data_IF_123752542771
#
_entry.id   IF_123752542771
#
_cell.length_a   1.000
_cell.length_b   1.000
_cell.length_c   1.000
_cell.angle_alpha   90.00
_cell.angle_beta   90.00
_cell.angle_gamma   90.00
#
_symmetry.space_group_name_H-M   'P 1'
#
loop_
_entity.id
_entity.type
_entity.pdbx_description
1 polymer ?
#
# COMPACT_ATOMS: atom_id res chain seq x y z
N UNK A 1 -27.93 -50.79 -26.12
CA UNK A 1 -26.97 -49.97 -25.34
C UNK A 1 -27.08 -48.68 -25.05
N UNK A 2 -27.19 -47.98 -24.28
CA UNK A 2 -27.30 -46.16 -24.10
C UNK A 2 -26.94 -45.77 -23.29
N UNK A 3 -25.97 -45.04 -23.85
CA UNK A 3 -24.47 -44.76 -22.91
C UNK A 3 -25.57 -43.12 -22.48
N UNK A 4 -25.93 -43.31 -21.17
CA UNK A 4 -26.22 -41.90 -20.35
C UNK A 4 -25.19 -40.65 -20.53
N UNK A 5 -25.28 -39.59 -20.67
CA UNK A 5 -24.29 -38.76 -20.62
C UNK A 5 -24.56 -37.88 -19.18
N UNK A 6 -24.22 -38.47 -18.09
CA UNK A 6 -24.26 -38.33 -16.70
C UNK A 6 -22.72 -38.42 -15.90
N UNK A 7 -22.31 -37.25 -16.03
CA UNK A 7 -21.20 -36.82 -14.98
C UNK A 7 -20.09 -35.94 -15.31
N UNK A 8 -19.34 -35.86 -16.55
CA UNK A 8 -18.33 -34.79 -16.88
C UNK A 8 -19.33 -32.95 -17.01
N UNK A 9 -20.25 -33.15 -17.54
CA UNK A 9 -21.29 -32.07 -17.27
C UNK A 9 -21.78 -31.63 -16.16
N UNK A 10 -21.88 -31.72 -15.28
CA UNK A 10 -22.22 -31.22 -13.63
C UNK A 10 -21.51 -31.04 -13.08
N UNK A 11 -19.86 -31.97 -12.97
CA UNK A 11 -18.39 -31.32 -12.49
C UNK A 11 -17.81 -30.01 -13.21
N UNK A 12 -18.46 -29.69 -14.52
CA UNK A 12 -17.57 -28.37 -14.55
C UNK A 12 -18.45 -27.35 -14.28
N UNK A 13 -20.10 -27.55 -13.93
CA UNK A 13 -20.41 -26.17 -13.32
C UNK A 13 -20.96 -26.26 -11.69
N UNK A 14 -19.90 -26.76 -11.03
CA UNK A 14 -19.41 -27.22 -9.55
C UNK A 14 -18.34 -25.98 -9.53
N UNK A 15 -17.61 -26.49 -10.26
CA UNK A 15 -16.32 -25.42 -10.10
C UNK A 15 -16.12 -24.52 -10.37
N UNK A 16 -16.78 -23.55 -11.27
CA UNK A 16 -16.90 -22.49 -11.80
C UNK A 16 -17.13 -21.45 -10.74
N UNK A 17 -17.52 -21.78 -9.51
CA UNK A 17 -18.17 -20.94 -8.84
C UNK A 17 -16.95 -21.00 -7.24
N UNK A 18 -16.21 -21.60 -7.84
CA UNK A 18 -14.84 -22.12 -6.52
C UNK A 18 -13.07 -21.46 -6.95
N UNK A 19 -13.19 -20.50 -7.90
CA UNK A 19 -11.81 -19.72 -8.08
C UNK A 19 -11.65 -18.51 -8.16
N UNK A 20 -12.46 -17.52 -7.28
CA UNK A 20 -12.44 -15.97 -7.42
C UNK A 20 -12.23 -15.87 -5.71
N UNK A 21 -11.42 -15.63 -5.41
CA UNK A 21 -10.79 -14.85 -4.36
C UNK A 21 -11.87 -14.18 -3.79
N UNK A 22 -12.68 -13.85 -3.17
CA UNK A 22 -13.84 -13.14 -3.20
C UNK A 22 -13.54 -11.86 -2.54
N UNK A 23 -11.81 -11.55 -2.25
CA UNK A 23 -11.59 -10.03 -1.39
C UNK A 23 -10.32 -10.14 -1.82
N UNK A 24 -9.73 -9.72 -2.66
CA UNK A 24 -8.40 -8.73 -2.80
C UNK A 24 -8.42 -7.58 -1.78
N UNK A 25 -8.04 -7.76 -0.84
CA UNK A 25 -7.58 -6.65 -0.02
C UNK A 25 -7.30 -5.35 -0.31
N UNK A 26 -7.72 -4.48 -0.80
CA UNK A 26 -7.19 -3.11 -0.31
C UNK A 26 -7.65 -2.87 0.96
N UNK A 27 -6.87 -2.31 1.83
CA UNK A 27 -6.81 -2.12 3.14
C UNK A 27 -7.42 -0.59 3.47
N UNK A 28 -8.93 -0.29 3.26
CA UNK A 28 -8.84 1.29 3.23
C UNK A 28 -8.79 1.54 5.12
N UNK A 29 -8.18 2.59 5.35
CA UNK A 29 -8.34 3.56 6.35
C UNK A 29 -9.39 3.93 7.10
N UNK A 30 -9.65 4.03 8.09
CA UNK A 30 -11.00 4.61 8.56
C UNK A 30 -10.46 6.22 8.38
N UNK A 31 -11.70 6.61 7.28
CA UNK A 31 -11.88 8.20 7.72
C UNK A 31 -12.49 8.73 8.60
N UNK A 32 -12.52 9.85 9.71
CA UNK A 32 -13.32 10.49 10.19
C UNK A 32 -13.44 11.63 9.31
N UNK A 33 -13.97 11.32 8.34
CA UNK A 33 -15.01 12.41 7.54
C UNK A 33 -16.50 12.05 7.93
N UNK A 34 -16.68 13.33 8.27
CA UNK A 34 -18.48 13.58 8.68
C UNK A 34 -19.24 13.01 7.69
N UNK A 35 -20.06 12.07 7.90
CA UNK A 35 -21.27 11.08 6.99
C UNK A 35 -21.87 12.43 6.59
N UNK A 36 -21.77 12.74 5.05
CA UNK A 36 -22.23 13.49 3.93
C UNK A 36 -23.58 12.61 3.34
N UNK A 37 -24.20 12.13 4.83
CA UNK A 37 -25.54 11.36 4.49
C UNK A 37 -25.61 11.86 3.37
N UNK A 38 -25.99 11.44 1.98
CA UNK A 38 -26.77 11.43 0.42
C UNK A 38 -28.61 11.96 1.65
N UNK A 39 -28.60 13.13 1.12
CA UNK A 39 -30.03 13.01 1.38
C UNK A 39 -30.77 12.39 -0.20
N UNK A 40 -31.33 11.31 0.45
CA UNK A 40 -31.85 10.41 -0.86
C UNK A 40 -33.34 11.41 -1.27
N UNK A 41 -33.17 12.74 -2.21
CA UNK A 41 -33.45 13.32 -2.91
C UNK A 41 -33.02 14.59 -3.22
N UNK A 42 -31.82 14.60 -4.03
CA UNK A 42 -31.23 15.54 -5.08
C UNK A 42 -31.01 14.56 -5.92
N UNK A 43 -32.24 15.42 -7.41
CA UNK A 43 -31.30 14.58 -8.68
C UNK A 43 -30.22 15.97 -9.22
N UNK A 44 -29.00 14.99 -8.80
CA UNK A 44 -27.93 16.12 -8.95
C UNK A 44 -27.56 15.40 -10.59
N UNK A 45 -28.06 16.50 -11.58
CA UNK A 45 -28.05 16.19 -12.94
C UNK A 45 -26.27 15.63 -12.96
N UNK A 46 -26.07 14.37 -13.18
CA UNK A 46 -24.29 14.38 -13.44
C UNK A 46 -24.56 14.83 -14.70
N UNK A 47 -23.83 15.99 -15.37
CA UNK A 47 -23.38 16.92 -16.13
C UNK A 47 -21.86 16.15 -16.04
N UNK A 48 -22.22 15.01 -17.71
CA UNK A 48 -20.62 14.44 -18.07
C UNK A 48 -19.99 15.80 -18.28
N UNK A 49 -18.94 16.50 -17.69
CA UNK A 49 -18.04 17.45 -18.27
C UNK A 49 -17.25 16.29 -18.76
N UNK A 50 -17.20 16.27 -20.17
CA UNK A 50 -15.97 15.66 -20.89
C UNK A 50 -14.83 16.32 -20.75
N UNK A 51 -14.28 16.32 -19.83
CA UNK A 51 -13.09 16.59 -19.28
C UNK A 51 -12.00 15.88 -20.02
N UNK A 52 -12.13 15.59 -21.15
CA UNK A 52 -11.21 15.60 -22.35
C UNK A 52 -10.48 17.25 -23.10
N UNK A 53 -9.19 17.81 -21.83
CA UNK A 53 -8.76 18.54 -22.49
C UNK A 53 -7.71 18.58 -23.50
N UNK A 54 -8.56 18.56 -25.01
CA UNK A 54 -8.02 18.26 -25.92
C UNK A 54 -6.85 19.38 -26.22
N UNK A 55 -5.53 18.70 -25.77
CA UNK A 55 -4.12 19.20 -25.81
C UNK A 55 -3.89 19.56 -27.60
N UNK A 56 -3.59 20.82 -27.59
CA UNK A 56 -3.46 20.89 -29.45
C UNK A 56 -2.52 19.66 -29.36
N UNK A 57 -2.00 19.39 -30.47
CA UNK A 57 -0.34 18.35 -30.86
C UNK A 57 0.55 19.74 -31.17
N UNK A 58 0.83 19.74 -29.90
CA UNK A 58 2.19 20.93 -29.91
C UNK A 58 3.29 19.34 -30.45
N UNK A 59 3.65 19.35 -31.41
CA UNK A 59 4.95 18.52 -31.47
C UNK A 59 6.04 18.75 -30.16
N UNK A 60 5.73 19.61 -28.86
CA UNK A 60 6.60 18.95 -28.04
C UNK A 60 8.03 17.96 -28.41
N UNK A 61 9.04 18.17 -28.65
CA UNK A 61 10.24 17.15 -28.76
C UNK A 61 9.61 15.73 -28.08
N UNK A 62 9.23 14.82 -28.39
CA UNK A 62 8.64 13.25 -28.09
C UNK A 62 9.89 12.98 -27.20
N UNK A 63 9.99 13.82 -25.81
CA UNK A 63 10.84 13.18 -24.48
C UNK A 63 10.76 11.64 -24.60
N UNK A 64 11.34 10.56 -24.45
CA UNK A 64 11.05 9.12 -24.09
C UNK A 64 10.07 9.29 -22.89
N UNK A 65 9.08 8.63 -22.86
CA UNK A 65 8.22 8.40 -21.49
C UNK A 65 9.13 7.96 -20.76
N UNK A 66 9.04 8.35 -19.12
CA UNK A 66 9.82 8.52 -17.79
C UNK A 66 10.39 6.92 -18.10
N UNK A 67 11.33 6.12 -17.37
CA UNK A 67 11.13 5.32 -17.45
C UNK A 67 10.08 5.15 -16.06
N UNK A 68 9.61 3.44 -16.36
CA UNK A 68 8.60 2.88 -15.71
C UNK A 68 8.71 2.39 -14.85
N UNK A 69 8.41 2.66 -13.10
CA UNK A 69 8.45 2.35 -12.12
C UNK A 69 7.78 0.60 -11.79
N UNK A 70 8.89 -0.45 -12.05
CA UNK A 70 8.20 -1.81 -11.91
C UNK A 70 8.44 -2.12 -10.66
N UNK A 71 7.26 -2.51 -9.77
CA UNK A 71 7.10 -3.00 -8.90
C UNK A 71 6.80 -4.74 -8.44
N UNK A 72 7.57 -5.79 -9.23
CA UNK A 72 7.18 -6.67 -8.74
C UNK A 72 6.25 -7.49 -7.94
N UNK A 73 5.61 -8.23 -8.02
CA UNK A 73 4.16 -8.61 -6.99
C UNK A 73 4.37 -10.02 -6.84
N UNK A 74 4.33 -10.73 -5.57
CA UNK A 74 4.10 -12.01 -5.62
C UNK A 74 3.02 -11.78 -4.18
N UNK A 75 2.08 -13.17 -4.13
CA UNK A 75 1.14 -13.73 -3.43
C UNK A 75 0.89 -14.21 -2.17
N UNK A 76 0.60 -13.51 -1.04
CA UNK A 76 0.37 -14.17 0.25
C UNK A 76 -0.69 -14.89 0.39
N UNK A 77 -0.91 -16.09 0.69
CA UNK A 77 -2.01 -16.65 1.15
C UNK A 77 -2.93 -17.43 0.01
N UNK A 78 -3.82 -17.31 -0.28
CA UNK A 78 -4.50 -17.90 -0.98
C UNK A 78 -5.31 -16.96 -1.84
N UNK A 79 -4.62 -15.92 -2.66
CA UNK A 79 -4.84 -14.61 -2.66
C UNK A 79 -5.34 -13.47 -2.30
N UNK A 80 -4.90 -13.33 -0.92
CA UNK A 80 -5.51 -12.73 0.23
C UNK A 80 -5.18 -11.40 -0.04
N UNK A 81 -3.52 -11.14 -0.52
CA UNK A 81 -2.83 -9.71 -0.34
C UNK A 81 -1.53 -9.87 -1.45
N UNK A 82 -1.25 -9.24 -2.07
CA UNK A 82 0.12 -8.99 -2.96
C UNK A 82 1.06 -7.89 -2.14
N UNK A 83 2.23 -8.71 -2.51
CA UNK A 83 3.41 -7.79 -1.89
C UNK A 83 4.30 -7.52 -2.67
N UNK A 84 5.17 -6.46 -2.64
CA UNK A 84 6.68 -6.28 -3.20
C UNK A 84 7.89 -6.44 -2.53
N UNK A 85 8.66 -6.46 -2.84
CA UNK A 85 10.11 -6.51 -2.05
C UNK A 85 11.20 -5.21 -2.39
N UNK A 86 11.40 -4.66 -1.22
CA UNK A 86 12.03 -3.49 -0.92
C UNK A 86 13.31 -3.54 -0.02
N UNK A 87 14.95 -3.23 -0.16
CA UNK A 87 15.81 -2.92 0.54
C UNK A 87 15.46 -1.52 1.43
N UNK A 88 15.96 -1.52 2.53
CA UNK A 88 15.53 -0.01 3.45
C UNK A 88 16.94 -0.29 4.65
N UNK A 89 17.28 1.27 4.28
CA UNK A 89 19.02 1.45 5.16
C UNK A 89 19.94 0.31 4.95
N UNK A 90 20.10 -0.39 5.68
CA UNK A 90 21.61 -1.26 6.01
C UNK A 90 20.90 -2.88 6.42
N UNK A 91 19.64 -2.98 6.46
CA UNK A 91 19.15 -3.94 6.68
C UNK A 91 19.46 -5.09 5.33
N UNK A 92 20.23 -6.01 5.46
CA UNK A 92 20.71 -7.14 5.05
C UNK A 92 19.74 -7.84 4.06
N UNK A 93 18.20 -8.36 4.68
CA UNK A 93 17.05 -8.26 3.63
C UNK A 93 15.98 -7.62 3.61
N UNK A 94 15.75 -7.96 2.11
CA UNK A 94 14.23 -7.29 1.46
C UNK A 94 13.19 -7.03 2.58
N UNK A 95 12.16 -6.39 2.73
CA UNK A 95 11.12 -6.67 3.51
C UNK A 95 10.13 -6.41 2.34
N UNK A 96 9.30 -7.46 2.74
CA UNK A 96 7.73 -8.38 1.76
C UNK A 96 6.62 -7.06 2.44
N UNK A 97 6.44 -6.37 1.55
CA UNK A 97 5.52 -4.92 1.80
C UNK A 97 4.40 -5.13 1.11
N UNK A 98 3.38 -4.77 1.64
CA UNK A 98 1.95 -5.28 0.69
C UNK A 98 1.88 -3.99 -0.03
N UNK A 99 1.36 -4.51 -1.12
CA UNK A 99 0.68 -2.98 -2.06
C UNK A 99 -0.60 -2.54 -1.56
N UNK A 100 -0.80 -1.35 -1.19
CA UNK A 100 -2.62 -1.33 -0.44
C UNK A 100 -2.62 0.13 -1.56
N UNK A 101 -3.97 -0.13 -2.15
CA UNK A 101 -3.95 1.23 -2.69
C UNK A 101 -5.43 1.82 -2.36
N UNK A 102 -6.03 1.06 -0.86
CA UNK A 102 -6.69 1.52 -0.42
C UNK A 102 -6.00 2.95 0.98
N UNK A 103 -4.75 2.87 1.31
CA UNK A 103 -4.23 3.23 2.77
C UNK A 103 -2.85 4.39 1.73
N UNK A 104 -2.75 5.55 2.17
CA UNK A 104 -1.22 6.47 1.87
C UNK A 104 0.06 6.05 3.23
N UNK A 105 0.36 5.55 3.89
CA UNK A 105 1.16 5.26 4.55
C UNK A 105 1.96 4.24 4.34
N UNK A 106 3.58 4.18 4.35
CA UNK A 106 4.26 3.47 4.14
C UNK A 106 5.03 3.11 5.71
N UNK A 107 4.55 1.71 6.24
CA UNK A 107 5.03 0.99 6.98
C UNK A 107 5.99 0.14 7.15
N UNK A 108 6.79 -0.45 8.31
CA UNK A 108 7.77 -1.71 8.66
C UNK A 108 7.90 -2.26 9.79
N UNK A 109 7.51 -3.28 10.22
CA UNK A 109 7.77 -4.06 11.65
C UNK A 109 8.93 -3.21 12.11
N UNK A 110 8.44 -3.14 13.60
CA UNK A 110 9.16 -2.41 14.65
C UNK A 110 10.33 -3.53 14.88
N UNK A 111 11.93 -3.42 15.10
CA UNK A 111 12.37 -4.52 15.60
C UNK A 111 12.12 -5.02 17.78
N UNK A 112 11.65 -3.74 17.67
CA UNK A 112 11.00 -4.41 19.50
C UNK A 112 9.34 -4.49 19.57
N UNK A 113 8.46 -5.30 18.22
CA UNK A 113 7.34 -6.07 17.99
C UNK A 113 7.54 -6.91 18.73
N UNK A 114 6.26 -7.69 19.41
CA UNK A 114 6.06 -8.34 20.42
C UNK A 114 6.16 -9.56 19.95
N UNK A 115 5.53 -9.41 18.87
CA UNK A 115 4.93 -10.95 17.89
C UNK A 115 5.38 -10.92 16.94
N UNK A 116 6.73 -10.59 16.54
CA UNK A 116 7.49 -10.36 15.30
C UNK A 116 7.85 -12.01 14.91
N UNK A 117 7.71 -12.86 15.72
CA UNK A 117 8.37 -14.25 15.46
C UNK A 117 9.53 -14.74 13.96
N UNK A 118 9.83 -14.48 13.20
CA UNK A 118 11.00 -15.10 11.99
C UNK A 118 10.79 -13.54 11.17
N UNK A 119 9.94 -12.83 10.93
CA UNK A 119 9.43 -11.80 10.11
C UNK A 119 10.79 -10.59 10.42
N UNK A 120 11.05 -9.91 9.19
CA UNK A 120 12.24 -9.03 9.16
C UNK A 120 11.53 -7.34 9.53
N UNK A 121 12.29 -7.00 10.03
CA UNK A 121 11.89 -5.86 11.16
C UNK A 121 13.00 -4.59 10.81
N UNK A 122 12.79 -2.83 11.33
CA UNK A 122 13.48 -2.45 10.99
C UNK A 122 13.78 -1.62 12.87
N UNK A 123 15.20 -0.78 12.66
CA UNK A 123 14.98 0.00 14.06
C UNK A 123 17.07 -0.49 14.02
N UNK A 124 17.68 0.20 15.15
CA UNK A 124 19.00 0.54 15.61
C UNK A 124 20.03 -0.63 15.29
N UNK A 125 19.64 -1.94 15.42
CA UNK A 125 20.16 -3.53 15.27
C UNK A 125 20.24 -3.57 14.00
N UNK A 126 18.74 -3.52 13.41
CA UNK A 126 18.83 -4.15 12.08
C UNK A 126 19.05 -3.10 11.01
N UNK A 127 19.41 -1.77 10.76
CA UNK A 127 20.01 -1.19 10.47
C UNK A 127 21.03 0.23 11.00
N UNK A 128 22.15 0.53 10.47
CA UNK A 128 23.05 1.38 11.23
C UNK A 128 22.18 3.07 10.58
N UNK A 129 22.03 2.83 9.84
CA UNK A 129 21.12 3.96 9.12
C UNK A 129 20.35 4.41 9.51
N UNK A 130 19.38 4.01 10.07
CA UNK A 130 18.18 4.43 10.78
C UNK A 130 18.31 5.75 11.79
N UNK A 131 17.52 6.70 11.61
CA UNK A 131 17.61 7.94 12.08
C UNK A 131 15.81 8.33 12.47
N UNK A 132 16.01 8.20 13.80
CA UNK A 132 14.67 8.38 14.67
C UNK A 132 14.47 10.41 13.86
N UNK A 133 13.38 10.24 13.56
CA UNK A 133 12.86 11.78 12.97
C UNK A 133 12.66 12.87 14.54
N UNK A 134 13.38 14.25 14.57
CA UNK A 134 12.98 14.95 15.44
C UNK A 134 12.60 16.18 15.51
N UNK A 135 11.31 16.61 15.86
CA UNK A 135 11.39 16.12 17.63
C UNK A 135 10.32 14.57 17.41
N UNK A 136 10.86 13.75 18.73
CA UNK A 136 10.44 12.20 18.28
C UNK A 136 8.76 12.18 17.69
N UNK A 137 8.35 11.88 16.62
CA UNK A 137 7.12 11.60 16.93
C UNK A 137 6.42 10.09 17.00
N UNK A 138 5.38 9.93 17.04
CA UNK A 138 4.56 8.66 17.07
C UNK A 138 3.49 9.08 15.90
N UNK A 139 3.20 7.79 15.78
CA UNK A 139 1.97 7.66 14.21
C UNK A 139 0.99 6.23 14.68
N UNK A 140 0.13 6.44 14.04
CA UNK A 140 -0.92 5.56 13.84
C UNK A 140 -2.11 5.28 13.06
N UNK A 141 -2.41 4.43 12.96
CA UNK A 141 -3.79 4.00 11.73
C UNK A 141 -4.63 3.02 11.83
N UNK A 142 -5.79 3.37 11.26
CA UNK A 142 -6.71 1.34 11.99
C UNK A 142 -7.44 1.63 10.72
N UNK A 143 -7.54 0.25 10.55
CA UNK A 143 -8.02 -0.24 9.11
C UNK A 143 -9.60 -0.83 9.26
N UNK A 144 -10.40 -0.93 8.11
CA UNK A 144 -11.72 -0.59 7.81
C UNK A 144 -12.07 -1.86 8.48
N UNK A 145 -11.20 -3.42 8.93
CA UNK A 145 -11.41 -4.93 9.24
C UNK A 145 -11.07 -4.55 10.87
N UNK A 146 -11.24 -3.17 11.38
CA UNK A 146 -11.00 -3.05 13.08
C UNK A 146 -9.18 -3.46 13.29
N UNK A 147 -8.08 -3.99 12.40
CA UNK A 147 -7.42 -3.78 12.49
C UNK A 147 -6.44 -2.43 13.24
N UNK A 148 -5.26 -2.36 13.21
CA UNK A 148 -4.75 -1.12 13.70
C UNK A 148 -3.04 -1.45 13.99
N UNK A 149 -2.36 -0.41 13.34
CA UNK A 149 -1.02 0.02 13.82
C UNK A 149 0.19 0.81 14.34
N UNK A 150 0.46 1.13 15.33
CA UNK A 150 1.07 2.20 15.59
C UNK A 150 2.53 2.27 16.26
N UNK A 151 3.25 3.04 16.19
CA UNK A 151 4.48 3.25 16.80
C UNK A 151 5.39 4.46 16.13
N UNK A 152 6.65 4.52 15.93
CA UNK A 152 7.30 5.92 15.95
C UNK A 152 7.82 6.01 14.51
N UNK A 153 8.21 7.48 14.04
CA UNK A 153 8.80 7.42 12.75
C UNK A 153 9.83 8.13 12.67
N UNK A 154 10.48 7.13 11.71
CA UNK A 154 11.97 7.02 11.31
C UNK A 154 12.33 8.02 9.70
N UNK A 155 13.31 7.78 9.71
CA UNK A 155 14.15 7.87 8.46
C UNK A 155 15.14 6.94 7.99
N UNK A 156 15.06 6.79 6.84
CA UNK A 156 16.32 6.13 6.62
C UNK A 156 16.23 5.68 4.84
N UNK A 157 17.56 5.14 4.15
CA UNK A 157 17.26 5.18 2.71
C UNK A 157 16.14 4.00 2.20
N UNK A 158 15.28 4.35 1.52
CA UNK A 158 14.45 3.37 0.63
C UNK A 158 15.16 2.87 -0.74
N UNK A 159 15.57 2.28 -0.67
CA UNK A 159 15.65 1.31 -2.15
C UNK A 159 14.56 0.26 -2.99
N UNK A 160 13.64 0.99 -3.90
CA UNK A 160 13.42 -0.13 -5.22
C UNK A 160 13.81 -0.35 -6.11
N UNK A 161 13.79 -1.44 -5.80
CA UNK A 161 15.08 -2.27 -6.64
C UNK A 161 14.99 -2.06 -8.41
N UNK A 162 16.14 -1.75 -8.73
CA UNK A 162 15.69 -1.18 -10.39
C UNK A 162 14.83 0.28 -10.89
N UNK A 163 14.59 0.93 -10.05
CA UNK A 163 13.64 1.72 -9.92
C UNK A 163 13.85 3.45 -9.66
N UNK A 164 14.39 3.13 -8.23
CA UNK A 164 14.23 4.30 -7.81
C UNK A 164 15.35 3.72 -5.82
N UNK A 165 16.16 5.21 -6.05
CA UNK A 165 16.63 5.39 -4.75
C UNK A 165 16.22 6.49 -3.55
N UNK A 166 15.09 6.29 -2.83
CA UNK A 166 14.76 7.66 -2.03
C UNK A 166 15.91 7.66 -0.50
N UNK A 167 16.85 8.57 -0.40
CA UNK A 167 17.64 8.74 0.71
C UNK A 167 16.82 9.32 1.73
N UNK A 168 16.79 9.06 3.24
CA UNK A 168 16.53 10.18 4.39
C UNK A 168 14.90 9.92 3.87
N UNK A 169 14.43 9.03 3.59
CA UNK A 169 12.69 8.93 3.13
C UNK A 169 12.03 8.28 4.67
N UNK A 170 10.87 9.38 5.02
CA UNK A 170 10.30 9.31 6.67
C UNK A 170 9.39 8.16 6.13
N UNK A 171 9.31 7.08 6.79
CA UNK A 171 8.22 6.00 7.07
C UNK A 171 8.27 5.83 8.86
N UNK A 172 6.66 5.12 8.91
CA UNK A 172 6.34 4.63 10.53
C UNK A 172 7.06 3.56 10.42
N UNK A 173 7.57 2.97 11.90
CA UNK A 173 7.78 1.81 12.50
C UNK A 173 6.10 0.94 12.88
N UNK A 174 5.69 -0.01 13.20
CA UNK A 174 4.87 -0.95 13.04
C UNK A 174 5.40 -1.70 14.54
N UNK A 175 5.19 -1.26 15.82
CA UNK A 175 5.34 -1.13 17.23
C UNK A 175 4.90 -1.99 17.74
N UNK A 176 3.19 -1.73 17.72
CA UNK A 176 2.38 -2.46 18.26
C UNK A 176 1.21 -2.50 17.14
N UNK A 177 1.41 -3.84 16.73
CA UNK A 177 -0.02 -4.28 16.09
C UNK A 177 -1.26 -4.83 16.57
N UNK A 178 -2.75 -4.56 16.21
CA UNK A 178 -3.97 -4.98 16.47
C UNK A 178 -4.55 -5.54 15.29
N UNK A 179 -5.39 -6.45 15.93
CA UNK A 179 -6.65 -7.39 15.02
C UNK A 179 -6.19 -8.16 14.08
N UNK A 180 -6.41 -7.76 12.78
CA UNK A 180 -5.91 -9.01 11.65
C UNK A 180 -4.84 -8.62 11.15
N UNK A 181 -4.16 -7.82 11.14
CA UNK A 181 -2.70 -6.82 10.68
C UNK A 181 -1.64 -7.29 11.65
N UNK A 182 -1.68 -7.79 12.85
CA UNK A 182 -1.09 -8.18 13.61
C UNK A 182 -0.93 -10.43 13.23
N UNK A 183 -1.70 -10.35 12.43
CA UNK A 183 -1.92 -11.89 12.06
C UNK A 183 -1.57 -12.29 10.49
N UNK A 184 -1.32 -11.04 9.45
CA UNK A 184 -0.86 -11.45 8.11
C UNK A 184 0.64 -11.70 8.10
N UNK A 185 1.28 -11.89 6.80
CA UNK A 185 2.33 -12.80 7.03
C UNK A 185 3.00 -11.57 6.49
N UNK A 186 2.72 -10.34 6.57
CA UNK A 186 3.51 -9.21 5.92
C UNK A 186 4.65 -8.28 7.22
N UNK A 187 5.90 -7.73 6.43
CA UNK A 187 6.87 -7.18 7.46
C UNK A 187 6.54 -5.94 6.77
N UNK A 188 5.24 -5.38 6.55
CA UNK A 188 4.88 -3.90 6.54
C UNK A 188 3.91 -3.94 5.20
N UNK A 189 3.89 -2.45 4.75
CA UNK A 189 2.84 -2.18 3.63
C UNK A 189 3.15 -0.85 3.03
N UNK A 190 3.33 -0.36 1.84
CA UNK A 190 2.90 0.38 0.95
C UNK A 190 1.73 1.63 0.59
N UNK A 191 1.70 2.52 0.89
CA UNK A 191 0.40 2.63 1.08
C UNK A 191 0.70 3.56 -0.52
N UNK A 192 -0.56 3.44 -1.21
CA UNK A 192 0.04 4.57 -3.04
C UNK A 192 -1.09 5.14 -2.94
N UNK A 193 -2.56 5.21 -2.18
CA UNK A 193 -3.61 6.51 -1.91
C UNK A 193 -3.24 7.61 -2.40
N UNK A 194 -3.98 8.34 -2.90
CA UNK A 194 -3.36 10.11 -3.24
C UNK A 194 -4.59 10.70 -2.28
N UNK A 195 -4.80 10.11 -1.40
CA UNK A 195 -5.80 10.57 -0.45
C UNK A 195 -5.49 11.97 0.87
N UNK A 196 -5.88 13.52 -0.27
CA UNK A 196 -5.54 14.26 0.88
C UNK A 196 -4.70 13.85 1.86
N UNK A 197 -3.43 15.20 2.56
CA UNK A 197 -2.63 15.08 4.00
C UNK A 197 -3.44 14.79 4.79
N UNK A 198 -4.64 15.40 5.11
CA UNK A 198 -5.50 15.28 6.50
C UNK A 198 -5.76 13.97 6.69
N UNK A 199 -5.56 13.05 5.71
CA UNK A 199 -6.93 11.79 6.21
C UNK A 199 -5.96 10.97 6.64
N UNK A 200 -4.12 10.89 6.83
CA UNK A 200 -3.55 9.79 7.83
C UNK A 200 -2.71 10.39 8.75
N UNK A 201 -1.99 9.47 9.76
CA UNK A 201 -1.61 10.24 10.23
C UNK A 201 0.00 10.19 10.35
N UNK A 202 0.56 9.68 9.47
CA UNK A 202 1.88 9.85 8.77
C UNK A 202 1.83 11.63 7.67
N UNK A 203 1.06 11.64 6.86
CA UNK A 203 0.34 12.71 6.69
C UNK A 203 0.05 13.91 7.23
N UNK A 204 -0.76 13.70 8.24
CA UNK A 204 -0.56 14.36 9.02
C UNK A 204 0.32 15.63 9.83
N UNK A 205 1.47 14.59 10.03
CA UNK A 205 2.89 14.96 9.99
C UNK A 205 3.57 15.42 8.70
N UNK A 206 3.05 16.50 7.26
CA UNK A 206 3.48 16.60 6.04
C UNK A 206 4.57 15.68 5.84
N UNK A 207 4.05 14.36 5.57
CA UNK A 207 5.14 13.70 5.12
C UNK A 207 4.49 13.03 4.02
N UNK A 208 5.32 12.86 3.27
CA UNK A 208 5.64 12.25 1.93
C UNK A 208 4.86 10.92 1.49
N UNK A 209 3.91 10.48 0.89
CA UNK A 209 3.86 9.12 0.56
C UNK A 209 4.09 9.00 -0.58
N UNK A 210 5.06 7.23 -0.70
CA UNK A 210 5.90 7.28 -1.62
C UNK A 210 5.49 7.83 -3.08
N UNK A 211 4.44 7.57 -3.41
CA UNK A 211 4.11 8.50 -4.52
C UNK A 211 4.43 9.19 -4.92
N UNK A 212 4.49 10.33 -3.89
CA UNK A 212 4.61 12.02 -3.93
C UNK A 212 6.15 12.07 -3.72
N UNK A 213 6.82 11.29 -3.44
CA UNK A 213 8.43 11.54 -2.63
C UNK A 213 9.09 11.14 -4.34
N UNK A 214 8.24 10.07 -4.77
CA UNK A 214 8.72 9.68 -6.34
C UNK A 214 8.81 10.77 -7.57
N UNK A 215 6.91 11.21 -7.44
CA UNK A 215 6.92 12.21 -7.90
C UNK A 215 7.45 13.70 -7.78
N UNK A 216 8.28 13.75 -6.91
CA UNK A 216 9.06 14.89 -5.95
C UNK A 216 10.51 14.78 -6.61
N UNK A 217 10.52 13.75 -6.74
CA UNK A 217 12.34 13.12 -7.00
C UNK A 217 12.29 13.43 -8.62
N UNK A 218 11.39 13.41 -9.69
CA UNK A 218 11.05 13.33 -10.71
C UNK A 218 11.03 11.75 -11.33
N UNK A 219 10.90 10.86 -10.73
CA UNK A 219 10.67 9.93 -10.73
C UNK A 219 9.40 9.11 -12.00
N UNK A 220 8.60 10.06 -11.52
CA UNK A 220 7.15 9.89 -11.77
C UNK A 220 6.44 11.28 -12.56
N UNK A 221 6.25 11.06 -14.06
CA UNK A 221 5.73 12.34 -14.56
C UNK A 221 4.76 13.41 -14.13
#
# INVERSE_FOLDING_TARGET
MQLIPTFSTLLSSILLPASLPAHIHAAPTTHNARPHGLPSNTTLGLRRSNLFARVPPQQAPQAAPPPAIVLPLAIIGLDELYYTQLTIGTNPRPFSLVVDSGSRTFWVNDEDQRNLGTKNSIGPHSSTTLTPVQPLRTWSTTYSEGGGVSGKVVRDTVHIRGAAVLPNFPFGTGERLTGQIGTFGEEGMIGLSLTPYTCTALAAHGRPSLVEALAAAHLLP
#
